data_IF_587411278232
#
_entry.id   IF_587411278232
#
_cell.length_a   1.000
_cell.length_b   1.000
_cell.length_c   1.000
_cell.angle_alpha   90.00
_cell.angle_beta   90.00
_cell.angle_gamma   90.00
#
_symmetry.space_group_name_H-M   'P 1'
#
loop_
_entity.id
_entity.type
_entity.pdbx_description
1 polymer ?
#
# COMPACT_ATOMS: atom_id res chain seq x y z
N UNK A 1 24.12 -12.84 33.51
CA UNK A 1 22.83 -13.16 33.20
C UNK A 1 21.70 -12.43 33.56
N UNK A 2 21.33 -11.25 34.46
CA UNK A 2 20.18 -10.65 34.62
C UNK A 2 20.56 -9.29 33.43
N UNK A 3 21.74 -8.68 33.24
CA UNK A 3 21.33 -7.56 32.59
C UNK A 3 20.49 -7.75 30.75
N UNK A 4 20.65 -8.65 30.30
CA UNK A 4 20.52 -8.56 28.98
C UNK A 4 19.14 -9.38 28.89
N UNK A 5 18.55 -9.61 29.87
CA UNK A 5 16.62 -9.94 29.59
C UNK A 5 16.46 -8.44 30.07
N UNK A 6 16.32 -7.74 30.85
CA UNK A 6 15.68 -6.67 31.28
C UNK A 6 16.19 -5.55 30.38
N UNK A 7 17.56 -5.45 29.38
CA UNK A 7 17.69 -4.44 28.33
C UNK A 7 16.55 -5.50 26.84
N UNK A 8 16.26 -6.51 27.23
CA UNK A 8 15.62 -7.08 25.55
C UNK A 8 14.16 -6.54 25.92
N UNK A 9 13.62 -6.62 27.43
CA UNK A 9 12.54 -6.69 28.20
C UNK A 9 11.88 -4.78 27.77
N UNK A 10 12.77 -4.21 28.23
CA UNK A 10 12.55 -2.50 28.05
C UNK A 10 12.54 -2.20 26.19
N UNK A 11 13.57 -2.88 25.35
CA UNK A 11 13.95 -3.08 23.88
C UNK A 11 12.27 -3.50 23.49
N UNK A 12 11.57 -4.25 24.10
CA UNK A 12 9.92 -4.82 23.83
C UNK A 12 9.08 -3.96 24.27
N UNK A 13 8.95 -3.29 25.76
CA UNK A 13 8.04 -2.47 25.70
C UNK A 13 8.33 -1.09 25.11
N UNK A 14 9.10 -0.33 24.79
CA UNK A 14 9.74 0.88 23.71
C UNK A 14 9.02 0.70 22.91
N UNK A 15 8.95 -0.05 21.63
CA UNK A 15 8.41 -0.57 20.38
C UNK A 15 7.39 -0.90 20.59
N UNK A 16 6.76 -1.65 21.70
CA UNK A 16 5.12 -2.01 21.73
C UNK A 16 4.35 -0.52 22.40
N UNK A 17 5.25 -0.05 23.03
CA UNK A 17 4.71 1.68 23.48
C UNK A 17 4.24 2.79 22.04
N UNK A 18 5.01 2.70 20.94
CA UNK A 18 6.05 3.41 20.20
C UNK A 18 4.38 3.05 19.10
N UNK A 19 4.65 1.98 18.70
CA UNK A 19 3.58 1.33 17.87
C UNK A 19 2.29 1.31 18.45
N UNK A 20 1.96 1.14 19.68
CA UNK A 20 0.57 1.63 20.54
C UNK A 20 0.07 3.21 20.48
N UNK A 21 1.21 3.78 20.12
CA UNK A 21 0.73 5.07 20.94
C UNK A 21 0.72 5.56 19.30
N UNK A 22 1.20 5.44 18.03
CA UNK A 22 1.08 5.66 16.29
C UNK A 22 -0.19 4.97 16.10
N UNK A 23 -0.81 4.06 16.44
CA UNK A 23 -1.67 3.15 16.33
C UNK A 23 -3.03 4.12 17.59
N UNK A 24 -3.07 4.73 17.93
CA UNK A 24 -4.05 5.19 19.04
C UNK A 24 -3.94 6.95 18.49
N UNK A 25 -3.12 7.16 17.72
CA UNK A 25 -3.00 8.80 16.93
C UNK A 25 -3.83 8.65 16.11
N UNK A 26 -3.34 7.52 15.15
CA UNK A 26 -4.16 7.24 13.89
C UNK A 26 -5.76 6.72 13.73
N UNK A 27 -6.00 6.23 15.09
CA UNK A 27 -7.25 6.40 15.41
C UNK A 27 -8.13 7.62 16.04
N UNK A 28 -7.47 8.04 16.87
CA UNK A 28 -8.32 9.60 16.92
C UNK A 28 -7.78 10.57 15.58
N UNK A 29 -7.10 10.51 14.66
CA UNK A 29 -7.18 11.43 13.33
C UNK A 29 -8.46 10.52 12.41
N UNK A 30 -8.54 9.23 12.91
CA UNK A 30 -9.64 8.86 12.15
C UNK A 30 -10.91 8.90 11.99
N UNK A 31 -11.36 9.26 13.46
CA UNK A 31 -12.68 9.59 14.26
C UNK A 31 -12.70 11.00 13.68
N UNK A 32 -11.83 12.06 13.95
CA UNK A 32 -12.03 13.47 13.74
C UNK A 32 -12.12 13.43 11.90
N UNK A 33 -11.36 13.38 10.99
CA UNK A 33 -11.44 12.58 9.87
C UNK A 33 -12.80 11.88 9.45
N UNK A 34 -13.29 11.03 9.84
CA UNK A 34 -15.05 10.74 9.66
C UNK A 34 -16.02 11.70 10.33
N UNK A 35 -15.86 11.96 11.56
CA UNK A 35 -16.77 13.37 11.57
C UNK A 35 -16.81 14.54 10.60
N UNK A 36 -15.52 15.04 9.90
CA UNK A 36 -15.50 15.88 9.14
C UNK A 36 -15.90 15.59 7.51
N UNK A 37 -16.01 14.39 7.27
CA UNK A 37 -15.89 13.83 6.13
C UNK A 37 -17.81 13.70 6.31
N UNK A 38 -17.92 13.31 6.98
CA UNK A 38 -19.79 12.71 7.29
C UNK A 38 -20.19 14.63 7.21
N UNK A 39 -19.96 15.40 7.61
CA UNK A 39 -20.31 16.72 8.25
C UNK A 39 -20.35 17.33 6.32
N UNK A 40 -19.32 17.70 6.01
CA UNK A 40 -19.02 17.97 4.39
C UNK A 40 -19.93 17.39 3.16
N UNK A 41 -19.66 15.65 3.18
CA UNK A 41 -19.80 15.03 2.31
C UNK A 41 -21.49 14.61 2.19
N UNK A 42 -22.50 14.71 3.63
CA UNK A 42 -23.05 14.14 3.73
C UNK A 42 -23.33 12.82 3.71
N UNK A 43 -24.46 12.19 3.75
CA UNK A 43 -24.81 10.78 3.82
C UNK A 43 -24.63 9.89 1.79
N UNK A 44 -24.67 10.77 0.93
CA UNK A 44 -24.89 10.74 -0.42
C UNK A 44 -23.47 10.68 -0.71
N UNK A 45 -22.49 11.26 -0.39
CA UNK A 45 -21.47 11.32 -0.92
C UNK A 45 -20.02 10.41 0.23
N UNK A 46 -21.06 10.17 1.70
CA UNK A 46 -20.33 9.11 2.31
C UNK A 46 -20.53 7.77 1.32
N UNK A 47 -21.91 7.71 0.98
CA UNK A 47 -21.88 6.24 0.36
C UNK A 47 -21.00 5.92 -0.50
N UNK A 48 -20.78 7.45 -1.48
CA UNK A 48 -19.86 7.19 -2.55
C UNK A 48 -18.49 6.87 -2.20
N UNK A 49 -17.95 7.37 -1.15
CA UNK A 49 -16.61 7.24 -0.44
C UNK A 49 -16.38 6.11 -0.57
N UNK A 50 -17.46 5.17 0.61
CA UNK A 50 -17.31 3.90 0.72
C UNK A 50 -17.57 3.10 -0.39
N UNK A 51 -17.92 3.03 -1.62
CA UNK A 51 -18.24 2.42 -2.87
C UNK A 51 -16.68 2.73 -3.53
N UNK A 52 -16.16 3.97 -3.90
CA UNK A 52 -15.14 3.65 -4.35
C UNK A 52 -13.76 3.19 -3.67
N UNK A 53 -14.14 3.27 -2.71
CA UNK A 53 -13.12 2.56 -1.71
C UNK A 53 -13.21 1.71 -1.41
N UNK A 54 -14.19 0.62 -1.84
CA UNK A 54 -14.47 -0.84 -1.91
C UNK A 54 -13.57 -0.90 -2.71
N UNK A 55 -14.27 -0.37 -3.96
CA UNK A 55 -13.92 -0.87 -5.64
C UNK A 55 -12.07 -0.86 -5.55
N UNK A 56 -11.67 -0.27 -5.23
CA UNK A 56 -10.12 0.54 -5.12
C UNK A 56 -9.66 -0.70 -3.85
N UNK A 57 -9.78 -1.30 -3.23
CA UNK A 57 -9.06 -1.93 -2.42
C UNK A 57 -9.77 -3.63 -3.16
N UNK A 58 -10.71 -3.98 -3.67
CA UNK A 58 -10.96 -5.19 -4.70
C UNK A 58 -10.13 -5.44 -5.79
N UNK A 59 -9.72 -4.10 -6.83
CA UNK A 59 -9.17 -4.10 -7.20
C UNK A 59 -7.97 -4.27 -6.94
N UNK A 60 -7.00 -3.46 -6.26
CA UNK A 60 -5.67 -3.89 -5.76
C UNK A 60 -5.50 -5.17 -4.99
N UNK A 61 -6.42 -5.64 -4.29
CA UNK A 61 -6.30 -6.80 -3.93
C UNK A 61 -6.16 -7.90 -4.71
N UNK A 62 -7.11 -8.19 -5.40
CA UNK A 62 -7.25 -9.15 -7.09
C UNK A 62 -6.10 -9.00 -7.83
N UNK A 63 -5.42 -8.00 -8.24
CA UNK A 63 -4.04 -7.71 -9.17
C UNK A 63 -2.96 -7.33 -8.73
N UNK A 64 -2.91 -7.16 -7.61
CA UNK A 64 -1.41 -7.20 -6.56
C UNK A 64 -0.83 -8.53 -6.55
N UNK A 65 -2.17 -9.55 -6.67
CA UNK A 65 -1.09 -11.04 -7.36
C UNK A 65 -0.76 -11.62 -5.66
N UNK A 66 -1.10 -11.04 -4.61
CA UNK A 66 -0.41 -11.41 -3.42
C UNK A 66 1.08 -11.22 -3.28
N UNK A 67 1.55 -10.08 -3.79
CA UNK A 67 2.85 -9.52 -3.73
C UNK A 67 3.37 -8.90 -2.50
N UNK A 68 2.32 -8.14 -1.99
CA UNK A 68 2.70 -7.53 -0.46
C UNK A 68 2.99 -8.67 0.37
N UNK A 69 2.45 -9.81 0.47
CA UNK A 69 2.61 -11.01 1.38
C UNK A 69 3.89 -11.92 0.83
N UNK A 70 3.47 -12.43 -0.63
CA UNK A 70 4.98 -13.30 -1.17
C UNK A 70 5.98 -12.49 -0.93
N UNK A 71 6.29 -11.27 -1.72
CA UNK A 71 7.39 -10.60 -0.99
C UNK A 71 8.02 -10.39 0.00
N UNK A 72 7.43 -10.27 0.78
CA UNK A 72 7.81 -10.43 2.09
C UNK A 72 8.50 -11.78 2.80
N UNK A 73 7.80 -12.84 2.62
CA UNK A 73 8.41 -13.95 2.63
C UNK A 73 9.89 -14.28 1.82
N UNK A 74 9.74 -13.64 0.18
CA UNK A 74 11.01 -13.74 -0.50
C UNK A 74 11.85 -13.07 -0.29
N UNK A 75 11.77 -11.86 0.19
CA UNK A 75 13.02 -11.34 1.11
C UNK A 75 13.59 -11.86 1.96
N UNK A 76 12.81 -12.06 3.08
CA UNK A 76 13.19 -12.39 4.45
C UNK A 76 14.00 -13.92 4.01
N UNK A 77 13.39 -14.62 3.32
CA UNK A 77 14.08 -16.64 3.08
C UNK A 77 15.39 -16.26 2.39
N UNK A 78 16.04 -14.39 1.72
CA UNK A 78 17.24 -14.48 1.30
C UNK A 78 17.63 -13.49 1.98
N UNK A 79 17.18 -12.43 3.30
CA UNK A 79 18.41 -12.29 4.56
C UNK A 79 18.84 -13.86 5.11
N UNK A 80 17.92 -14.58 5.76
CA UNK A 80 18.16 -15.72 6.33
C UNK A 80 19.07 -16.68 5.80
N UNK A 81 18.88 -16.48 4.71
CA UNK A 81 19.53 -17.72 3.46
C UNK A 81 21.54 -17.25 3.72
N UNK A 82 21.57 -15.77 3.21
CA UNK A 82 22.70 -15.22 3.16
C UNK A 82 23.85 -15.93 5.04
N UNK A 83 24.75 -16.50 4.52
CA UNK A 83 25.67 -16.40 5.92
C UNK A 83 26.98 -15.29 5.45
N UNK A 84 26.90 -14.60 6.53
CA UNK A 84 28.30 -13.27 6.65
C UNK A 84 29.07 -12.66 5.72
N UNK A 85 28.67 -12.68 4.05
CA UNK A 85 29.59 -12.70 3.47
C UNK A 85 28.94 -11.70 2.74
N UNK A 86 30.08 -10.70 1.89
CA UNK A 86 29.45 -9.48 0.66
C UNK A 86 28.42 -9.59 -0.55
N UNK A 87 27.88 -11.34 -0.27
CA UNK A 87 27.00 -11.34 -1.54
C UNK A 87 25.73 -11.41 -1.05
N UNK A 88 25.01 -11.08 0.26
CA UNK A 88 24.12 -10.87 1.20
C UNK A 88 23.73 -9.88 0.86
N UNK A 89 24.34 -8.68 0.17
CA UNK A 89 24.09 -7.52 -0.13
C UNK A 89 23.34 -7.14 -1.53
N UNK A 90 23.85 -7.96 -2.28
CA UNK A 90 23.46 -8.13 -4.04
C UNK A 90 22.29 -9.20 -3.85
N UNK A 91 22.38 -10.63 -3.06
CA UNK A 91 21.19 -11.23 -2.95
C UNK A 91 19.77 -10.58 -2.64
N UNK A 92 20.34 -9.41 -1.57
CA UNK A 92 18.99 -8.80 -0.93
C UNK A 92 18.21 -7.71 -2.04
N UNK A 93 19.03 -7.10 -2.47
CA UNK A 93 18.96 -5.78 -3.81
C UNK A 93 18.34 -6.67 -5.01
N UNK A 94 18.69 -8.02 -5.26
CA UNK A 94 18.37 -8.79 -6.36
C UNK A 94 16.83 -8.96 -5.94
N UNK A 95 16.50 -9.39 -4.85
CA UNK A 95 15.11 -9.56 -4.45
C UNK A 95 14.44 -8.54 -4.25
N UNK A 96 15.04 -7.58 -3.96
CA UNK A 96 13.62 -5.80 -4.12
C UNK A 96 13.88 -5.52 -5.03
N UNK A 97 14.55 -6.22 -6.19
CA UNK A 97 14.18 -5.44 -8.14
C UNK A 97 13.61 -5.85 -8.10
N UNK A 98 13.24 -7.17 -8.09
CA UNK A 98 12.20 -8.37 -8.26
C UNK A 98 10.73 -7.48 -7.75
N UNK A 99 10.51 -7.59 -6.83
CA UNK A 99 9.42 -7.13 -5.97
C UNK A 99 9.21 -6.14 -6.26
N UNK A 100 9.72 -4.78 -6.80
CA UNK A 100 9.08 -3.70 -7.55
C UNK A 100 8.56 -3.92 -8.82
N UNK A 101 9.65 -4.68 -9.47
CA UNK A 101 9.44 -5.00 -11.01
C UNK A 101 8.24 -5.54 -11.09
N UNK A 102 7.76 -7.01 -10.17
CA UNK A 102 6.92 -7.08 -10.38
C UNK A 102 5.13 -6.58 -9.99
N UNK A 103 5.40 -5.75 -9.04
CA UNK A 103 4.73 -4.79 -8.43
C UNK A 103 4.43 -3.46 -9.26
N UNK A 104 5.06 -2.96 -10.14
CA UNK A 104 5.20 -2.38 -11.23
C UNK A 104 4.11 -2.94 -12.01
N UNK A 105 4.38 -4.26 -12.86
CA UNK A 105 3.74 -4.54 -13.93
C UNK A 105 2.04 -5.31 -13.12
N UNK A 106 2.12 -5.73 -12.06
CA UNK A 106 0.50 -5.56 -10.95
C UNK A 106 0.21 -4.31 -11.47
N UNK A 107 0.96 -3.22 -10.97
CA UNK A 107 -0.04 -1.77 -10.94
C UNK A 107 -0.57 -1.23 -12.53
N UNK A 108 0.24 -1.61 -13.28
CA UNK A 108 0.11 -1.41 -15.06
C UNK A 108 -1.34 -2.86 -14.98
N UNK A 109 -1.66 -4.03 -14.69
CA UNK A 109 -2.39 -4.58 -14.74
C UNK A 109 -3.67 -4.04 -14.14
N UNK A 110 -3.27 -3.62 -13.20
CA UNK A 110 -4.48 -3.61 -12.55
C UNK A 110 -5.58 -1.73 -12.80
N UNK A 111 -4.56 -1.07 -13.41
CA UNK A 111 -4.61 0.15 -14.08
C UNK A 111 -5.40 -0.26 -15.26
N UNK A 112 -5.60 -1.18 -16.19
CA UNK A 112 -5.63 -1.74 -17.23
C UNK A 112 -6.88 -2.50 -17.22
N UNK A 113 -6.95 -3.33 -16.18
CA UNK A 113 -8.64 -4.03 -15.47
C UNK A 113 -9.32 -3.24 -14.96
N UNK A 114 -9.22 -1.84 -14.20
CA UNK A 114 -9.91 -1.13 -13.85
C UNK A 114 -10.35 -0.34 -14.99
N UNK A 115 -9.58 0.09 -16.11
CA UNK A 115 -10.29 1.24 -17.21
C UNK A 115 -10.99 -0.21 -18.09
N UNK A 116 -10.67 -0.96 -18.15
CA UNK A 116 -12.00 -2.30 -18.76
C UNK A 116 -13.11 -2.73 -18.38
N UNK A 117 -13.00 -2.70 -17.05
CA UNK A 117 -13.96 -3.22 -16.08
C UNK A 117 -14.89 -1.75 -15.59
N UNK A 118 -14.51 -0.33 -15.83
CA UNK A 118 -15.38 0.72 -15.47
C UNK A 118 -16.76 0.80 -16.09
N UNK A 119 -17.02 0.22 -17.24
CA UNK A 119 -18.44 -0.02 -17.75
C UNK A 119 -19.06 -0.79 -17.13
N UNK A 120 -18.70 -1.83 -16.62
CA UNK A 120 -19.39 -2.91 -16.11
C UNK A 120 -19.79 -2.32 -14.91
N UNK A 121 -18.37 -2.05 -14.01
CA UNK A 121 -18.86 -1.84 -12.88
C UNK A 121 -20.09 -0.76 -12.64
N UNK A 122 -20.32 0.28 -13.57
CA UNK A 122 -20.71 1.32 -13.89
C UNK A 122 -22.54 0.93 -13.79
N UNK A 123 -22.66 -0.26 -14.40
CA UNK A 123 -23.62 -1.09 -14.88
C UNK A 123 -24.19 -2.08 -13.46
N UNK A 124 -23.52 -2.68 -12.60
CA UNK A 124 -24.07 -2.71 -12.04
C UNK A 124 -23.96 -2.60 -10.39
N UNK A 125 -23.59 -1.09 -10.51
CA UNK A 125 -23.79 0.02 -9.27
C UNK A 125 -24.55 0.90 -9.29
N UNK A 126 -24.74 1.60 -10.75
CA UNK A 126 -25.64 2.52 -10.98
C UNK A 126 -26.94 2.02 -11.70
N UNK A 127 -28.22 2.19 -10.94
CA UNK A 127 -29.00 2.27 -11.93
C UNK A 127 -29.60 3.67 -12.88
N UNK A 128 -29.03 4.42 -12.44
CA UNK A 128 -29.11 6.05 -12.77
C UNK A 128 -27.72 6.87 -13.19
N UNK A 129 -27.56 7.61 -14.14
CA UNK A 129 -27.12 8.10 -14.65
C UNK A 129 -25.28 6.85 -15.37
N UNK A 130 -24.40 7.91 -15.61
CA UNK A 130 -23.14 7.71 -16.68
C UNK A 130 -22.12 7.77 -15.60
N UNK A 131 -21.92 6.38 -14.08
CA UNK A 131 -20.03 7.44 -13.67
C UNK A 131 -19.49 6.51 -14.24
N UNK A 132 -19.16 6.04 -15.77
CA UNK A 132 -18.04 5.07 -16.14
C UNK A 132 -16.64 5.85 -16.01
N UNK A 133 -16.94 7.45 -16.22
CA UNK A 133 -15.36 8.20 -16.06
C UNK A 133 -14.77 8.37 -14.79
N UNK A 134 -16.04 8.34 -14.01
CA UNK A 134 -15.25 7.70 -12.31
C UNK A 134 -14.70 7.23 -11.83
N UNK A 135 -14.78 5.20 -12.37
CA UNK A 135 -14.45 4.63 -12.19
C UNK A 135 -13.40 4.10 -13.48
N UNK A 136 -13.03 4.76 -14.60
CA UNK A 136 -11.80 4.87 -15.36
C UNK A 136 -10.75 5.83 -14.30
N UNK A 137 -11.31 6.93 -14.11
CA UNK A 137 -10.44 8.10 -12.88
C UNK A 137 -9.84 7.52 -11.75
N UNK A 138 -10.48 6.06 -11.25
CA UNK A 138 -10.12 5.17 -10.20
C UNK A 138 -8.48 4.72 -10.44
N UNK A 139 -8.28 4.67 -11.78
CA UNK A 139 -7.27 3.80 -12.62
C UNK A 139 -6.00 3.96 -12.22
N UNK A 140 -5.53 5.36 -12.11
CA UNK A 140 -4.35 6.23 -11.28
C UNK A 140 -4.07 5.74 -9.80
N UNK A 141 -5.07 5.79 -9.49
CA UNK A 141 -4.99 5.49 -7.80
C UNK A 141 -4.68 4.22 -7.62
N UNK A 142 -5.66 3.06 -8.16
CA UNK A 142 -4.74 1.53 -8.33
C UNK A 142 -3.72 1.21 -8.37
N UNK A 143 -3.20 2.03 -9.47
CA UNK A 143 -1.70 2.04 -9.81
C UNK A 143 -0.78 2.51 -8.82
N UNK A 144 -1.13 3.93 -8.24
CA UNK A 144 -0.04 3.85 -7.11
C UNK A 144 -0.80 3.37 -5.60
N UNK A 145 -1.94 2.18 -5.37
CA UNK A 145 -2.01 1.43 -4.19
C UNK A 145 -1.08 0.32 -4.60
N UNK A 146 -1.43 -0.24 -5.67
CA UNK A 146 -0.82 -1.12 -5.82
C UNK A 146 1.09 -0.93 -5.89
N UNK A 147 1.38 -0.09 -6.48
CA UNK A 147 2.97 0.42 -5.58
C UNK A 147 3.21 0.49 -4.44
N UNK A 148 2.12 1.25 -4.14
CA UNK A 148 2.58 1.37 -2.22
C UNK A 148 2.76 0.16 -1.34
N UNK A 149 2.06 -0.95 -1.72
CA UNK A 149 1.84 -2.38 -1.28
C UNK A 149 3.14 -3.08 -1.73
N UNK A 150 3.78 -2.58 -2.62
CA UNK A 150 4.99 -3.89 -2.88
C UNK A 150 6.45 -3.08 -2.21
N UNK A 151 6.14 -1.58 -2.13
CA UNK A 151 7.51 -0.18 -1.72
C UNK A 151 6.80 -0.97 0.47
N UNK A 152 5.67 -1.36 0.57
CA UNK A 152 5.44 -1.83 1.86
C UNK A 152 5.89 -2.76 2.38
N UNK A 153 5.59 -4.19 1.63
CA UNK A 153 6.52 -5.11 1.71
C UNK A 153 8.25 -5.16 1.69
N UNK A 154 8.39 -4.59 0.95
CA UNK A 154 10.22 -4.37 1.18
C UNK A 154 10.55 -3.83 2.45
N UNK A 155 9.46 -2.75 3.24
CA UNK A 155 9.82 -2.13 4.44
C UNK A 155 9.92 -3.04 5.67
N UNK A 156 9.14 -3.75 5.55
CA UNK A 156 8.42 -4.88 6.40
C UNK A 156 9.60 -5.94 6.18
N UNK A 157 9.86 -6.75 5.18
CA UNK A 157 10.52 -7.93 4.97
C UNK A 157 12.28 -7.11 5.61
N UNK A 158 12.64 -6.08 5.48
CA UNK A 158 13.84 -5.19 5.83
C UNK A 158 13.54 -4.56 7.09
N UNK A 159 12.69 -5.33 7.96
CA UNK A 159 12.49 -4.53 9.77
C UNK A 159 12.36 -3.38 9.62
N UNK A 160 12.28 -2.60 8.92
CA UNK A 160 12.09 -0.90 9.10
C UNK A 160 10.84 -0.45 9.57
N UNK A 161 10.71 -1.34 10.95
CA UNK A 161 9.52 -1.11 11.74
C UNK A 161 9.01 0.34 12.54
N UNK A 162 10.28 1.09 12.34
CA UNK A 162 10.06 2.53 12.52
C UNK A 162 10.01 3.43 11.33
N UNK A 163 10.72 3.33 10.64
CA UNK A 163 9.69 3.34 9.29
C UNK A 163 8.66 3.65 9.22
N UNK A 164 8.11 2.24 8.95
CA UNK A 164 6.66 2.12 8.50
C UNK A 164 5.85 2.65 9.98
N UNK A 165 5.89 2.75 10.88
CA UNK A 165 5.14 3.33 11.99
C UNK A 165 5.00 5.10 11.95
N UNK A 166 6.47 5.76 11.68
CA UNK A 166 6.34 7.29 10.86
C UNK A 166 5.81 7.52 9.84
N UNK A 167 5.73 6.43 8.58
CA UNK A 167 5.12 6.17 7.62
C UNK A 167 3.28 6.67 7.94
N UNK A 168 2.77 5.65 8.76
CA UNK A 168 1.60 5.47 8.85
C UNK A 168 0.83 6.40 9.80
N UNK A 169 1.46 7.04 10.43
CA UNK A 169 1.35 8.35 11.47
C UNK A 169 1.54 9.66 10.45
N UNK A 170 2.46 10.10 9.96
CA UNK A 170 2.71 10.76 8.63
C UNK A 170 1.30 10.86 7.29
N UNK A 171 0.95 9.75 7.10
CA UNK A 171 0.15 9.77 6.46
C UNK A 171 -1.34 9.93 6.88
N UNK A 172 -1.26 9.61 8.20
CA UNK A 172 -2.92 9.79 8.81
C UNK A 172 -3.35 11.48 8.87
N UNK A 173 -1.97 12.02 9.65
CA UNK A 173 -2.28 13.65 9.54
C UNK A 173 -2.19 14.04 7.95
N UNK A 174 -1.64 13.48 6.83
CA UNK A 174 -1.78 14.53 5.87
C UNK A 174 -3.07 14.17 5.13
N UNK A 175 -3.88 12.92 5.45
CA UNK A 175 -5.13 12.36 5.08
C UNK A 175 -5.89 13.35 5.41
N UNK A 176 -5.54 13.44 6.96
CA UNK A 176 -6.76 15.03 7.65
C UNK A 176 -6.56 16.18 6.76
N UNK A 177 -5.51 16.43 6.61
CA UNK A 177 -4.71 17.88 5.87
C UNK A 177 -5.08 18.25 4.68
N UNK A 178 -5.57 17.12 4.40
CA UNK A 178 -5.98 17.11 2.52
C UNK A 178 -7.23 16.92 2.34
N UNK A 179 -7.76 15.77 2.93
CA UNK A 179 -9.50 15.23 2.72
C UNK A 179 -10.51 16.66 3.37
N UNK A 180 -10.10 16.94 4.70
CA UNK A 180 -10.96 17.90 5.12
C UNK A 180 -11.05 19.16 4.18
N UNK A 181 -10.00 19.66 3.62
CA UNK A 181 -9.97 21.08 3.00
C UNK A 181 -10.87 20.67 1.43
N UNK A 182 -10.46 19.78 0.99
CA UNK A 182 -11.14 19.45 -0.03
C UNK A 182 -12.47 19.23 -0.27
N UNK A 183 -12.78 18.33 0.93
CA UNK A 183 -14.40 18.06 0.82
C UNK A 183 -15.24 19.35 1.63
N UNK A 184 -14.56 20.23 1.78
CA UNK A 184 -15.22 21.68 2.33
C UNK A 184 -15.08 22.46 1.23
N UNK A 185 -14.36 22.47 0.05
CA UNK A 185 -14.62 23.36 -0.93
C UNK A 185 -15.11 22.39 -2.05
N UNK A 186 -14.82 21.30 -2.28
CA UNK A 186 -15.18 20.53 -3.20
C UNK A 186 -16.32 19.78 -3.24
N UNK A 187 -17.27 19.37 -1.93
CA UNK A 187 -18.11 18.36 -1.65
C UNK A 187 -17.90 16.95 -2.27
N UNK A 188 -18.68 16.59 -2.68
CA UNK A 188 -18.21 15.36 -3.40
C UNK A 188 -17.41 15.24 -4.56
N UNK A 189 -17.11 15.94 -5.20
CA UNK A 189 -16.24 16.11 -6.71
C UNK A 189 -14.87 16.07 -6.44
N UNK A 190 -14.93 16.38 -4.72
CA UNK A 190 -13.54 16.28 -4.25
C UNK A 190 -13.22 14.35 -3.70
N UNK A 191 -14.29 13.92 -3.87
CA UNK A 191 -13.63 12.34 -3.80
C UNK A 191 -12.52 11.54 -4.38
N UNK A 192 -12.89 11.75 -5.72
CA UNK A 192 -11.77 11.21 -7.02
C UNK A 192 -10.28 12.05 -6.49
N UNK A 193 -10.24 13.39 -6.99
CA UNK A 193 -8.97 13.77 -6.00
C UNK A 193 -8.22 13.58 -5.01
N UNK A 194 -8.93 13.40 -3.87
CA UNK A 194 -8.88 13.12 -2.72
C UNK A 194 -8.10 11.93 -2.41
N UNK A 195 -8.59 10.58 -3.22
CA UNK A 195 -8.30 9.27 -2.92
C UNK A 195 -6.99 8.92 -4.09
N UNK A 196 -6.86 9.74 -4.96
CA UNK A 196 -5.46 9.75 -5.79
C UNK A 196 -4.41 10.63 -5.51
N UNK A 197 -4.80 11.75 -4.54
CA UNK A 197 -3.42 12.05 -4.02
C UNK A 197 -3.42 11.60 -3.08
N UNK A 198 -3.72 10.82 -1.93
CA UNK A 198 -3.67 9.72 -0.71
C UNK A 198 -3.38 8.32 -1.34
N UNK A 199 -3.23 7.89 -2.40
CA UNK A 199 -2.64 7.12 -3.55
C UNK A 199 -1.08 6.91 -3.69
N UNK A 200 -1.00 8.36 -3.93
CA UNK A 200 0.05 8.84 -4.86
C UNK A 200 1.28 9.30 -3.43
N UNK A 201 0.47 9.83 -2.12
CA UNK A 201 1.24 10.31 -0.75
C UNK A 201 1.66 9.06 0.01
N UNK A 202 1.00 8.24 -0.06
CA UNK A 202 1.53 6.65 -0.06
C UNK A 202 2.42 6.16 -0.30
N UNK A 203 2.81 5.88 -1.72
CA UNK A 203 3.25 5.45 -2.68
C UNK A 203 4.87 6.36 -2.09
N UNK A 204 4.72 7.43 -2.24
CA UNK A 204 5.63 8.52 -2.52
C UNK A 204 6.68 8.25 -0.96
N UNK A 205 6.16 8.28 0.03
CA UNK A 205 6.18 8.02 1.00
C UNK A 205 7.11 6.77 1.75
N UNK A 206 6.65 5.41 1.19
CA UNK A 206 7.01 3.70 1.18
C UNK A 206 8.30 4.42 0.13
N UNK A 207 7.68 4.77 -0.52
CA UNK A 207 9.20 4.59 -1.70
C UNK A 207 10.48 5.52 -1.04
N UNK A 208 10.20 6.80 -0.33
CA UNK A 208 11.49 7.71 -0.08
C UNK A 208 11.69 6.65 1.39
N UNK A 209 11.24 6.28 1.79
CA UNK A 209 11.83 5.55 3.00
C UNK A 209 12.60 3.80 2.41
N UNK A 210 11.99 3.40 1.73
CA UNK A 210 12.22 2.26 0.62
C UNK A 210 13.83 2.18 0.30
N UNK A 211 14.24 3.40 -0.38
CA UNK A 211 14.88 3.75 -1.06
C UNK A 211 16.17 3.63 -0.22
N UNK A 212 16.17 3.99 1.04
CA UNK A 212 17.41 3.99 1.90
C UNK A 212 18.06 2.61 1.76
N UNK A 213 16.94 1.49 1.72
CA UNK A 213 17.43 0.41 1.81
C UNK A 213 17.99 -0.37 0.44
N UNK A 214 17.39 -0.24 -0.42
CA UNK A 214 18.72 -0.56 -1.80
C UNK A 214 17.96 0.63 -2.68
N UNK A 215 18.93 1.19 -3.48
CA UNK A 215 18.81 2.02 -4.87
C UNK A 215 17.60 1.79 -5.19
N UNK A 216 17.12 2.28 -6.22
CA UNK A 216 15.59 2.69 -7.14
C UNK A 216 16.26 1.72 -8.46
N UNK A 217 15.62 0.99 -9.31
CA UNK A 217 16.14 0.09 -10.26
C UNK A 217 14.85 -0.62 -10.60
N UNK A 218 14.89 -0.96 -11.67
CA UNK A 218 13.61 -1.63 -12.06
C UNK A 218 14.68 -3.14 -13.32
N UNK A 219 14.22 -4.27 -13.17
CA UNK A 219 15.16 -5.10 -14.15
C UNK A 219 14.12 -5.48 -14.82
N UNK A 220 14.09 -5.45 -15.94
CA UNK A 220 13.09 -6.49 -17.29
C UNK A 220 14.07 -7.38 -18.18
N UNK A 221 15.17 -7.62 -17.46
CA UNK A 221 15.72 -8.88 -18.04
C UNK A 221 15.07 -10.32 -18.15
N UNK A 222 14.75 -10.86 -18.88
CA UNK A 222 13.89 -12.12 -19.42
C UNK A 222 14.12 -13.17 -17.65
N UNK A 223 15.58 -12.89 -17.26
CA UNK A 223 15.97 -13.97 -16.71
C UNK A 223 15.49 -13.72 -15.52
N UNK A 224 15.14 -12.32 -15.55
CA UNK A 224 14.54 -11.68 -13.99
C UNK A 224 13.09 -12.31 -13.76
N UNK A 225 12.58 -11.86 -14.78
CA UNK A 225 11.16 -12.14 -14.75
C UNK A 225 10.51 -13.88 -14.58
N UNK A 226 11.55 -14.81 -15.06
CA UNK A 226 11.93 -16.30 -14.72
C UNK A 226 11.89 -16.49 -13.53
N UNK A 227 13.06 -15.93 -12.50
CA UNK A 227 13.27 -16.02 -11.38
C UNK A 227 11.90 -15.82 -10.07
N UNK A 228 11.02 -14.93 -10.62
CA UNK A 228 10.08 -14.39 -10.10
C UNK A 228 8.67 -14.54 -10.35
N UNK A 229 8.81 -15.92 -11.04
CA UNK A 229 7.70 -17.10 -10.90
C UNK A 229 7.14 -17.34 -9.87
N UNK A 230 8.06 -18.00 -8.88
CA UNK A 230 7.74 -18.50 -7.45
C UNK A 230 7.11 -17.46 -6.98
N UNK A 231 7.54 -16.14 -7.13
CA UNK A 231 6.84 -15.36 -6.17
C UNK A 231 5.37 -14.98 -6.58
N UNK A 232 4.99 -15.22 -7.58
CA UNK A 232 3.66 -15.08 -8.11
C UNK A 232 2.57 -16.51 -7.72
N UNK A 233 4.04 -17.40 -7.63
CA UNK A 233 2.74 -18.44 -7.45
C UNK A 233 2.63 -18.73 -5.84
N UNK A 234 3.45 -18.27 -5.50
CA UNK A 234 3.05 -18.13 -3.65
C UNK A 234 1.97 -16.93 -3.66
N UNK A 235 1.87 -16.29 -4.30
CA UNK A 235 0.96 -14.93 -4.27
C UNK A 235 -0.56 -15.29 -4.25
N UNK A 236 -0.33 -16.11 -5.67
CA UNK A 236 -1.79 -16.17 -5.83
C UNK A 236 -2.40 -17.26 -4.65
N UNK A 237 -1.55 -18.46 -4.41
CA UNK A 237 -2.30 -19.30 -3.28
C UNK A 237 -2.27 -18.58 -2.16
N UNK A 238 -1.88 -17.39 -1.40
CA UNK A 238 -2.19 -16.25 -0.81
C UNK A 238 -3.51 -15.88 -0.89
N UNK A 239 -3.81 -15.67 -2.07
CA UNK A 239 -4.95 -14.68 -2.16
C UNK A 239 -6.05 -15.61 -2.49
N UNK A 240 -5.77 -16.93 -2.67
CA UNK A 240 -7.55 -18.11 -2.73
C UNK A 240 -7.46 -18.88 -1.58
N UNK A 241 -6.60 -18.45 -0.34
CA UNK A 241 -6.25 -19.45 1.15
C UNK A 241 -7.09 -18.18 2.21
N UNK A 242 -7.20 -16.90 1.00
CA UNK A 242 -7.33 -15.93 2.51
C UNK A 242 -9.26 -15.09 2.19
#
# INVERSE_FOLDING_TARGET
>A
MGDKKENSYSHILKYTGLFGSVQGLGILVGVLRNKFTALFLGPSGMGLLSLFSSTISVLSSACNFGIPTSGVKFISEKEHAADESQSEKADIAGAVLLVRTYSLLAAFFGAIVCVLLGPLLNGFTFSWGNHTLHFILLAPTIFFTILAGGETAILKATGQLRALAMQASLLAILLLLVSVPVYWIFGERGILPVLFILAFMQWALNFRYSRRVVRWGVNMRKMTLVAGFPLLRLGGAFVLSG
#
